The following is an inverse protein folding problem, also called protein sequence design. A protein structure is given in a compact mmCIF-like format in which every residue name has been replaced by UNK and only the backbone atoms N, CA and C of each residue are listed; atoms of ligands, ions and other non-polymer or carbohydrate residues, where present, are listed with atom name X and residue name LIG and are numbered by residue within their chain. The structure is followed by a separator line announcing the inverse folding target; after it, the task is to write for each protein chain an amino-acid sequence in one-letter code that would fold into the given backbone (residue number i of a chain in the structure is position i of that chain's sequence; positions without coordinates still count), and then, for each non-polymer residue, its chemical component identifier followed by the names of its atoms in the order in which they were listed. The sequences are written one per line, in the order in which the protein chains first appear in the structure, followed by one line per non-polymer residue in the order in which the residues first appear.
data_IF_565216107712
#
_entry.id   IF_565216107712
#
_cell.length_a   1.000
_cell.length_b   1.000
_cell.length_c   1.000
_cell.angle_alpha   90.00
_cell.angle_beta   90.00
_cell.angle_gamma   90.00
#
_symmetry.space_group_name_H-M   'P 1'
#
loop_
_entity.id
_entity.type
_entity.pdbx_description
1 polymer ?
#
# COMPACT_ATOMS: atom_id res chain seq x y z
N UNK A 1 -42.00 11.39 54.37
CA UNK A 1 -41.72 10.86 52.83
C UNK A 1 -40.13 11.52 52.86
N UNK A 2 -39.44 10.64 52.71
CA UNK A 2 -37.80 10.52 52.40
C UNK A 2 -37.36 10.33 50.76
N UNK A 3 -37.10 11.50 50.09
CA UNK A 3 -36.72 11.51 48.98
C UNK A 3 -35.49 11.21 48.77
N UNK A 4 -35.00 9.96 48.24
CA UNK A 4 -34.04 9.12 48.10
C UNK A 4 -33.10 9.43 46.97
N UNK A 5 -32.16 10.40 46.68
CA UNK A 5 -31.73 11.16 45.44
C UNK A 5 -30.84 9.69 44.77
N UNK A 6 -30.72 9.38 43.61
CA UNK A 6 -29.70 8.14 43.08
C UNK A 6 -28.83 9.25 42.40
N UNK A 7 -28.12 8.99 43.21
CA UNK A 7 -26.66 9.75 42.25
C UNK A 7 -26.11 8.44 41.20
N UNK A 8 -25.99 8.77 39.94
CA UNK A 8 -25.81 8.00 38.70
C UNK A 8 -24.40 8.16 38.81
N UNK A 9 -22.83 7.79 38.88
CA UNK A 9 -21.78 8.32 38.58
C UNK A 9 -21.46 7.69 37.13
N UNK A 10 -21.29 8.39 36.12
CA UNK A 10 -21.15 8.35 34.69
C UNK A 10 -19.86 8.28 34.49
N UNK A 11 -19.29 6.50 35.14
CA UNK A 11 -17.54 6.02 34.51
C UNK A 11 -17.60 6.58 32.92
N UNK A 12 -16.63 7.50 32.83
CA UNK A 12 -15.96 7.86 31.58
C UNK A 12 -14.93 7.03 31.52
N UNK A 13 -15.28 6.00 30.42
CA UNK A 13 -13.88 5.29 30.21
C UNK A 13 -13.42 6.01 29.01
N UNK A 14 -12.30 6.39 29.70
CA UNK A 14 -11.42 7.31 28.29
C UNK A 14 -10.18 5.89 28.04
N UNK A 15 -11.20 5.27 26.85
CA UNK A 15 -9.83 4.63 26.06
C UNK A 15 -8.99 5.97 25.94
N UNK A 16 -7.78 5.26 26.42
CA UNK A 16 -6.57 6.16 25.96
C UNK A 16 -6.58 5.07 24.67
N UNK A 17 -6.36 6.42 23.29
CA UNK A 17 -5.91 5.70 22.35
C UNK A 17 -4.59 6.15 22.16
N UNK A 18 -3.82 4.61 22.30
CA UNK A 18 -2.50 5.37 22.18
C UNK A 18 -2.08 5.31 20.70
N UNK A 19 -1.72 6.71 20.88
CA UNK A 19 -1.29 7.52 19.29
C UNK A 19 -0.12 6.61 18.79
N UNK A 20 -0.23 5.91 17.37
CA UNK A 20 0.85 4.71 17.26
C UNK A 20 1.52 6.03 16.78
N UNK A 21 2.77 6.07 17.27
CA UNK A 21 4.34 6.70 16.49
C UNK A 21 4.96 6.17 15.31
N UNK A 22 4.90 5.10 15.05
CA UNK A 22 5.12 4.41 13.68
C UNK A 22 3.92 4.23 12.81
N UNK A 23 4.06 4.25 11.00
CA UNK A 23 3.19 4.46 10.03
C UNK A 23 4.33 3.72 9.41
N UNK A 24 3.00 2.45 8.41
CA UNK A 24 3.81 2.13 6.85
C UNK A 24 3.68 3.36 5.94
N UNK A 25 4.06 3.50 5.25
CA UNK A 25 4.11 4.02 3.88
C UNK A 25 4.67 4.25 2.79
N UNK A 26 4.26 4.78 1.37
CA UNK A 26 4.82 4.45 0.36
C UNK A 26 3.95 5.64 -0.38
N UNK A 27 5.11 6.18 -1.29
CA UNK A 27 4.67 6.91 -2.17
C UNK A 27 3.82 7.86 -1.83
N UNK A 28 3.93 8.40 -0.28
CA UNK A 28 3.03 9.55 0.28
C UNK A 28 1.61 8.38 0.74
N UNK A 29 1.16 7.31 0.73
CA UNK A 29 0.35 6.48 0.48
C UNK A 29 0.50 6.12 2.07
N UNK A 30 -0.80 6.03 3.34
CA UNK A 30 -0.15 5.59 4.24
C UNK A 30 -1.01 4.60 5.29
N UNK A 31 -0.47 3.53 5.02
CA UNK A 31 -0.98 1.88 5.21
C UNK A 31 -2.21 2.24 6.54
N UNK A 32 -3.28 1.45 6.78
CA UNK A 32 -3.96 1.35 8.17
C UNK A 32 -3.56 0.10 8.67
N UNK A 33 -3.45 0.31 9.94
CA UNK A 33 -2.92 -1.02 10.69
C UNK A 33 -3.98 -2.21 10.52
N UNK A 34 -2.21 -3.56 9.96
CA UNK A 34 -3.09 -4.40 9.42
C UNK A 34 -3.76 -4.30 7.70
N UNK A 35 -3.57 -3.52 7.56
CA UNK A 35 -3.94 -3.32 5.82
C UNK A 35 -3.11 -4.39 4.85
N UNK A 36 -3.76 -5.01 3.94
CA UNK A 36 -3.07 -6.08 3.08
C UNK A 36 -2.85 -5.57 1.84
N UNK A 37 -1.75 -5.89 1.63
CA UNK A 37 -1.25 -5.36 0.04
C UNK A 37 -0.74 -6.51 -0.86
N UNK A 38 -1.67 -6.37 -1.94
CA UNK A 38 -1.19 -7.41 -3.22
C UNK A 38 -0.01 -6.89 -4.04
N UNK A 39 0.88 -7.92 -4.18
CA UNK A 39 2.32 -7.74 -4.70
C UNK A 39 2.27 -8.36 -5.48
N UNK A 40 2.21 -8.34 -6.69
CA UNK A 40 2.33 -9.10 -8.54
C UNK A 40 3.42 -8.70 -8.54
N UNK A 41 4.03 -9.85 -9.69
CA UNK A 41 5.32 -9.42 -10.15
C UNK A 41 4.87 -8.96 -11.59
N UNK A 42 5.59 -8.37 -12.28
CA UNK A 42 4.79 -8.10 -13.76
C UNK A 42 6.39 -8.28 -14.60
N UNK A 43 7.75 -8.38 -14.05
CA UNK A 43 9.07 -8.26 -14.94
C UNK A 43 9.54 -9.46 -14.36
N UNK A 44 9.51 -11.07 -14.64
CA UNK A 44 9.72 -12.29 -15.09
C UNK A 44 10.93 -12.84 -15.22
N UNK A 45 11.87 -12.02 -14.51
CA UNK A 45 13.24 -12.26 -15.35
C UNK A 45 14.22 -12.61 -14.18
N UNK A 46 13.68 -12.72 -12.44
CA UNK A 46 14.46 -12.63 -11.22
C UNK A 46 13.58 -13.58 -10.47
N UNK A 47 12.17 -14.07 -10.55
CA UNK A 47 11.82 -15.17 -10.24
C UNK A 47 11.39 -14.50 -8.74
N UNK A 48 11.58 -13.24 -8.16
CA UNK A 48 11.52 -12.50 -6.82
C UNK A 48 10.81 -11.63 -6.77
N UNK A 49 9.45 -11.69 -6.31
CA UNK A 49 8.68 -10.72 -6.00
C UNK A 49 8.63 -9.66 -5.03
N UNK A 50 9.11 -8.48 -5.48
CA UNK A 50 10.18 -7.59 -4.10
C UNK A 50 9.15 -6.61 -3.90
N UNK A 51 9.05 -5.78 -3.31
CA UNK A 51 8.22 -4.39 -2.84
C UNK A 51 9.04 -4.04 -1.63
N UNK A 52 9.21 -2.27 -2.14
CA UNK A 52 9.78 -1.59 -0.93
C UNK A 52 8.68 -0.70 -0.48
N UNK A 53 8.68 -0.34 0.83
CA UNK A 53 7.88 0.46 1.44
C UNK A 53 8.76 1.25 2.60
N UNK A 54 8.29 1.73 3.27
CA UNK A 54 8.78 3.60 4.21
C UNK A 54 8.27 3.11 5.60
N UNK A 55 9.04 3.70 6.39
CA UNK A 55 8.45 3.21 7.64
C UNK A 55 8.36 4.64 8.51
N UNK A 56 7.52 5.28 8.67
CA UNK A 56 7.72 6.79 9.32
C UNK A 56 7.91 6.79 10.74
N UNK A 57 8.30 7.11 11.43
CA UNK A 57 8.24 7.75 13.02
C UNK A 57 7.81 8.96 13.22
N UNK A 58 6.57 9.27 13.33
CA UNK A 58 5.71 10.46 13.41
C UNK A 58 5.84 10.76 14.73
N UNK A 59 6.42 10.31 15.47
CA UNK A 59 6.99 11.28 17.29
C UNK A 59 7.40 12.21 17.21
N UNK A 60 7.56 12.64 18.40
CA UNK A 60 8.45 13.95 18.87
C UNK A 60 10.14 13.32 19.31
N UNK A 61 10.14 11.82 19.16
CA UNK A 61 11.03 11.22 20.43
C UNK A 61 11.88 10.44 19.00
N UNK A 62 13.03 10.26 19.45
CA UNK A 62 13.82 8.59 18.13
C UNK A 62 13.22 8.10 19.04
N UNK A 63 13.19 6.77 17.94
CA UNK A 63 12.59 5.33 18.14
C UNK A 63 13.46 4.28 17.45
N UNK A 64 13.69 3.51 18.35
CA UNK A 64 14.76 2.22 18.06
C UNK A 64 13.25 0.70 17.48
N UNK A 65 13.40 1.12 15.88
CA UNK A 65 12.73 0.35 15.15
C UNK A 65 13.15 -0.68 14.82
N UNK A 66 12.21 -2.14 15.74
CA UNK A 66 12.18 -3.60 15.23
C UNK A 66 10.68 -3.34 14.44
N UNK A 67 11.33 -4.87 12.87
CA UNK A 67 10.95 -5.70 12.44
C UNK A 67 10.88 -6.97 12.75
N UNK A 68 9.47 -7.52 12.85
CA UNK A 68 9.29 -8.79 13.17
C UNK A 68 8.56 -9.50 12.04
N UNK A 69 8.56 -10.39 11.40
CA UNK A 69 8.17 -11.04 9.90
C UNK A 69 7.07 -12.20 10.48
N UNK A 70 5.90 -12.41 10.74
CA UNK A 70 4.98 -13.78 10.46
C UNK A 70 4.66 -13.98 9.18
N UNK A 71 4.88 -15.32 8.89
CA UNK A 71 4.15 -16.25 7.41
C UNK A 71 2.92 -16.76 8.26
N UNK A 72 1.66 -15.98 7.57
CA UNK A 72 0.32 -16.04 7.52
C UNK A 72 -0.16 -17.36 6.64
N UNK A 73 0.28 -17.40 5.63
CA UNK A 73 0.16 -18.16 4.51
C UNK A 73 1.76 -18.76 3.75
N UNK A 74 2.34 -19.95 3.91
CA UNK A 74 3.14 -20.41 3.59
C UNK A 74 2.96 -21.29 1.92
N UNK A 75 3.87 -21.59 1.25
CA UNK A 75 4.07 -22.45 0.31
C UNK A 75 5.58 -23.13 0.23
N UNK A 76 5.49 -24.63 0.26
CA UNK A 76 6.72 -25.54 -0.17
C UNK A 76 7.70 -24.76 -1.25
N UNK A 77 8.34 -24.33 -0.65
CA UNK A 77 9.50 -24.32 -1.49
C UNK A 77 9.56 -22.63 -2.20
N UNK A 78 8.81 -21.63 -1.36
CA UNK A 78 8.96 -20.34 -1.67
C UNK A 78 9.17 -19.91 -0.20
N UNK A 79 10.51 -18.77 -0.74
CA UNK A 79 11.62 -18.42 0.37
C UNK A 79 10.72 -16.71 0.70
N UNK A 80 10.44 -16.18 1.50
CA UNK A 80 9.91 -15.00 1.92
C UNK A 80 11.33 -13.95 2.69
N UNK A 81 11.96 -13.08 2.70
CA UNK A 81 13.06 -12.68 3.09
C UNK A 81 12.46 -11.07 3.12
N UNK A 82 12.93 -10.31 4.00
CA UNK A 82 13.11 -9.06 3.96
C UNK A 82 14.27 -8.06 4.55
N UNK A 83 14.20 -6.53 4.34
CA UNK A 83 15.50 -5.79 4.32
C UNK A 83 14.80 -4.32 5.31
N UNK A 84 15.44 -4.61 6.67
CA UNK A 84 15.66 -3.38 7.63
C UNK A 84 16.87 -3.02 7.82
N UNK A 85 17.26 -2.10 7.08
CA UNK A 85 18.44 -1.66 7.17
C UNK A 85 19.57 -2.45 6.20
N UNK A 86 19.57 -4.24 6.70
CA UNK A 86 20.71 -4.85 6.13
C UNK A 86 19.30 -6.03 5.66
N UNK A 87 19.58 -6.96 4.52
CA UNK A 87 18.44 -7.72 4.34
C UNK A 87 19.03 -9.09 5.31
N UNK A 88 18.25 -9.70 5.43
CA UNK A 88 17.58 -11.00 6.42
C UNK A 88 17.37 -12.09 5.19
N UNK A 89 17.92 -13.35 5.52
CA UNK A 89 17.26 -14.72 5.21
C UNK A 89 16.05 -14.82 5.47
N UNK A 90 15.42 -16.32 4.49
CA UNK A 90 14.10 -16.78 5.14
C UNK A 90 13.75 -17.34 6.19
N UNK A 91 14.89 -17.47 7.11
CA UNK A 91 15.00 -17.72 8.88
C UNK A 91 14.83 -16.90 9.97
N UNK A 92 15.36 -15.44 9.28
CA UNK A 92 14.83 -14.57 10.24
C UNK A 92 13.51 -13.98 10.37
N UNK A 93 12.97 -14.02 11.43
CA UNK A 93 11.86 -13.49 12.17
C UNK A 93 11.95 -12.21 12.75
N UNK A 94 12.90 -11.74 13.29
CA UNK A 94 12.92 -10.23 13.57
C UNK A 94 14.69 -9.70 13.47
N UNK A 95 14.21 -8.35 13.05
CA UNK A 95 15.48 -7.63 12.94
C UNK A 95 16.23 -7.43 14.18
N UNK A 96 17.40 -6.68 14.04
CA UNK A 96 18.06 -5.89 14.55
C UNK A 96 17.33 -4.05 14.64
N UNK A 97 16.89 -3.75 16.21
CA UNK A 97 17.12 -2.30 15.98
C UNK A 97 17.67 -1.44 15.26
N UNK A 98 16.72 -0.62 14.46
CA UNK A 98 17.58 0.75 13.76
C UNK A 98 16.68 1.88 14.18
N UNK A 99 17.87 3.00 14.37
CA UNK A 99 17.08 3.90 14.71
C UNK A 99 16.65 4.80 14.13
N UNK A 100 15.29 5.51 14.35
CA UNK A 100 14.60 6.22 13.28
C UNK A 100 14.70 7.24 14.34
N UNK A 101 14.83 8.77 13.63
CA UNK A 101 14.96 9.94 14.12
C UNK A 101 13.61 10.13 14.88
N UNK A 102 13.21 11.22 15.34
CA UNK A 102 12.34 12.18 15.76
C UNK A 102 12.01 12.72 14.13
N UNK A 103 9.72 12.37 14.00
CA UNK A 103 9.49 13.53 12.65
C UNK A 103 10.14 12.25 11.57
N UNK A 104 10.67 11.04 11.21
CA UNK A 104 11.85 10.72 9.55
C UNK A 104 11.13 9.66 9.25
N UNK A 105 11.27 9.78 8.86
CA UNK A 105 10.98 8.42 7.37
C UNK A 105 12.10 7.40 7.08
N UNK A 106 12.23 6.17 7.30
CA UNK A 106 13.08 5.70 6.47
C UNK A 106 13.69 6.22 5.32
N UNK A 107 14.89 5.87 4.93
CA UNK A 107 15.39 6.08 3.71
C UNK A 107 14.79 5.20 2.53
N UNK A 108 14.27 5.27 1.24
CA UNK A 108 14.11 4.64 0.12
C UNK A 108 15.08 3.47 0.16
N UNK A 109 14.02 2.02 0.42
CA UNK A 109 14.71 0.81 0.34
C UNK A 109 15.40 0.04 1.54
N UNK A 110 15.14 1.08 2.93
CA UNK A 110 14.89 0.78 3.87
C UNK A 110 14.73 0.20 4.70
N UNK A 111 13.71 -0.21 4.67
CA UNK A 111 12.53 -1.26 4.24
C UNK A 111 11.63 -1.80 3.00
N UNK A 112 12.23 -3.16 2.22
CA UNK A 112 11.40 -4.00 1.55
C UNK A 112 11.24 -5.27 2.20
N UNK A 113 10.48 -5.83 0.91
CA UNK A 113 9.79 -7.01 1.69
C UNK A 113 10.02 -7.84 -0.11
N UNK A 114 10.26 -9.70 -0.02
CA UNK A 114 10.63 -10.22 -0.87
C UNK A 114 9.90 -11.60 -0.64
N UNK A 115 9.33 -12.14 -2.16
CA UNK A 115 9.36 -13.66 -2.07
C UNK A 115 9.50 -13.97 -3.51
N UNK A 116 10.56 -15.07 -2.92
CA UNK A 116 10.93 -16.06 -4.08
C UNK A 116 10.14 -17.22 -4.61
N UNK A 117 9.98 -17.16 -5.74
CA UNK A 117 9.03 -17.52 -6.34
C UNK A 117 9.73 -19.70 -7.64
N UNK A 118 10.39 -18.47 -7.32
CA UNK A 118 11.96 -19.45 -8.13
C UNK A 118 13.00 -20.36 -7.59
N UNK A 119 12.50 -21.18 -6.96
CA UNK A 119 13.74 -21.96 -6.14
C UNK A 119 14.67 -22.41 -6.50
N UNK A 120 15.15 -22.50 -7.75
CA UNK A 120 15.82 -23.27 -9.01
C UNK A 120 16.58 -22.40 -9.62
N UNK A 121 16.47 -21.02 -9.56
CA UNK A 121 17.19 -19.80 -9.94
C UNK A 121 17.30 -19.88 -11.70
N UNK A 122 16.05 -20.35 -12.07
CA UNK A 122 15.51 -20.88 -13.82
C UNK A 122 15.68 -19.61 -14.09
N UNK A 123 15.30 -18.24 -14.03
CA UNK A 123 14.63 -17.52 -15.10
C UNK A 123 13.56 -17.92 -15.94
N UNK A 124 13.16 -18.79 -15.67
CA UNK A 124 11.65 -19.40 -16.44
C UNK A 124 10.60 -18.98 -15.98
N UNK A 125 9.77 -18.43 -16.02
CA UNK A 125 8.73 -18.32 -15.56
C UNK A 125 7.80 -19.35 -15.53
N UNK A 126 8.07 -20.49 -16.56
CA UNK A 126 7.23 -21.98 -16.46
C UNK A 126 7.65 -22.86 -15.32
N UNK A 127 8.72 -22.32 -14.70
CA UNK A 127 9.17 -23.59 -13.50
C UNK A 127 8.95 -22.67 -12.34
N UNK A 128 8.33 -21.61 -12.40
CA UNK A 128 7.99 -20.85 -10.96
C UNK A 128 7.08 -21.81 -10.39
N UNK A 129 6.68 -21.69 -9.17
CA UNK A 129 5.89 -22.07 -8.12
C UNK A 129 4.77 -21.29 -7.56
N UNK A 130 3.43 -21.26 -8.67
CA UNK A 130 2.30 -20.97 -8.78
C UNK A 130 1.63 -20.62 -7.52
N UNK A 131 1.01 -19.59 -7.35
CA UNK A 131 0.69 -19.39 -6.59
C UNK A 131 0.26 -17.96 -5.48
N UNK A 132 0.34 -18.29 -4.25
CA UNK A 132 0.96 -16.91 -3.23
C UNK A 132 0.67 -17.36 -1.90
N UNK A 133 1.49 -16.38 -1.38
CA UNK A 133 2.04 -16.61 0.13
C UNK A 133 1.65 -15.29 0.65
N UNK A 134 1.27 -15.01 1.85
CA UNK A 134 0.82 -13.96 2.74
C UNK A 134 1.76 -13.79 4.50
N UNK A 135 2.34 -12.52 3.93
CA UNK A 135 3.43 -12.07 5.60
C UNK A 135 3.00 -11.14 5.79
N UNK A 136 2.53 -11.36 7.33
CA UNK A 136 2.71 -9.87 8.15
C UNK A 136 4.23 -9.20 8.70
N UNK A 137 4.22 -7.84 8.49
CA UNK A 137 5.20 -7.68 9.09
C UNK A 137 4.86 -6.77 9.92
N UNK A 138 5.48 -6.56 11.21
CA UNK A 138 4.83 -5.48 12.37
C UNK A 138 6.44 -4.80 12.72
N UNK A 139 6.42 -3.43 12.56
CA UNK A 139 7.36 -2.54 13.04
C UNK A 139 7.03 -1.78 14.42
N UNK A 140 7.74 -2.07 15.46
CA UNK A 140 7.17 -1.90 16.76
C UNK A 140 8.74 -1.15 17.26
N UNK A 141 8.56 -0.03 18.51
CA UNK A 141 9.87 0.46 19.68
C UNK A 141 10.07 -0.56 20.63
N UNK A 142 11.01 -0.78 20.39
CA UNK A 142 12.18 -2.10 21.43
C UNK A 142 11.82 -1.48 22.99
N UNK A 143 11.71 -0.32 22.78
CA UNK A 143 11.62 0.22 23.94
C UNK A 143 9.59 0.39 24.67
N UNK A 144 8.76 0.28 23.55
CA UNK A 144 7.48 0.01 23.93
C UNK A 144 6.54 -1.02 22.94
N UNK A 145 6.80 -2.29 22.93
CA UNK A 145 6.35 -3.08 22.08
C UNK A 145 4.74 -2.95 21.96
N UNK A 146 4.03 -2.10 22.71
CA UNK A 146 2.67 -2.00 22.58
C UNK A 146 2.67 -1.25 21.51
N UNK A 147 3.70 -0.08 21.72
CA UNK A 147 3.62 0.94 19.97
C UNK A 147 3.97 0.31 18.55
N UNK A 148 3.05 -0.49 17.96
CA UNK A 148 3.29 -1.43 16.76
C UNK A 148 2.57 -0.82 15.82
N UNK A 149 2.94 -1.30 14.51
CA UNK A 149 2.07 -1.06 13.41
C UNK A 149 2.09 -2.23 12.14
N UNK A 150 1.58 -3.09 11.68
CA UNK A 150 1.55 -4.06 10.97
C UNK A 150 1.10 -3.34 9.94
N UNK A 151 1.51 -4.07 8.32
CA UNK A 151 1.43 -4.55 7.44
C UNK A 151 1.22 -6.14 6.69
N UNK A 152 0.25 -6.08 6.16
CA UNK A 152 0.21 -7.45 5.41
C UNK A 152 0.33 -7.87 3.94
N UNK A 153 1.31 -8.49 3.43
CA UNK A 153 1.39 -8.21 2.02
C UNK A 153 1.09 -9.84 1.23
N UNK A 154 0.48 -9.77 0.56
CA UNK A 154 0.38 -11.05 -0.13
C UNK A 154 1.13 -11.36 -1.37
N UNK A 155 1.90 -11.95 -1.59
CA UNK A 155 2.77 -11.96 -2.90
C UNK A 155 2.32 -12.87 -3.98
N UNK A 156 1.74 -12.87 -4.99
CA UNK A 156 1.11 -13.65 -6.01
C UNK A 156 1.83 -13.74 -6.88
N UNK A 157 2.47 -14.98 -7.46
CA UNK A 157 2.97 -15.88 -8.96
C UNK A 157 1.73 -16.37 -9.40
N UNK A 158 0.96 -16.36 -9.69
CA UNK A 158 -0.22 -16.97 -10.26
C UNK A 158 -0.41 -15.66 -11.41
N UNK A 159 0.55 -15.87 -12.32
CA UNK A 159 0.09 -15.02 -13.38
C UNK A 159 -1.26 -15.36 -14.31
N UNK A 160 -1.89 -16.60 -13.90
CA UNK A 160 -3.36 -17.53 -14.64
C UNK A 160 -4.11 -16.46 -14.03
N UNK A 161 -4.25 -16.18 -12.63
CA UNK A 161 -5.07 -15.29 -11.98
C UNK A 161 -5.10 -13.80 -11.72
N UNK A 162 -4.44 -13.12 -12.35
CA UNK A 162 -3.60 -11.70 -12.91
C UNK A 162 -4.72 -11.27 -14.09
N UNK A 163 -6.18 -11.68 -14.24
CA UNK A 163 -7.05 -11.17 -14.96
C UNK A 163 -6.99 -9.57 -15.17
N UNK A 164 -5.59 -9.18 -15.84
CA UNK A 164 -6.15 -8.32 -16.68
C UNK A 164 -6.95 -7.58 -17.24
N UNK A 165 -7.74 -8.30 -17.54
CA UNK A 165 -9.44 -8.01 -17.53
C UNK A 165 -10.47 -7.61 -16.80
N UNK A 166 -10.23 -7.54 -15.47
CA UNK A 166 -10.50 -7.37 -14.29
C UNK A 166 -10.67 -5.80 -13.70
N UNK A 167 -9.44 -4.96 -14.29
CA UNK A 167 -9.25 -3.58 -14.15
C UNK A 167 -8.88 -2.79 -14.82
N UNK A 168 -9.78 -2.31 -15.69
CA UNK A 168 -9.30 -1.79 -16.47
C UNK A 168 -10.28 -0.16 -16.28
N UNK A 169 -9.39 0.59 -16.90
CA UNK A 169 -9.49 2.26 -17.35
C UNK A 169 -9.67 2.34 -18.38
N UNK A 170 -11.00 2.82 -18.88
CA UNK A 170 -11.37 3.50 -20.14
C UNK A 170 -10.99 4.64 -20.77
N UNK A 171 -11.50 4.70 -21.85
CA UNK A 171 -10.71 6.05 -22.43
C UNK A 171 -11.25 7.40 -22.06
N UNK A 172 -10.98 8.35 -21.72
CA UNK A 172 -11.37 9.54 -21.60
C UNK A 172 -12.35 10.21 -22.73
N UNK A 173 -13.72 10.50 -22.21
CA UNK A 173 -14.52 11.07 -23.17
C UNK A 173 -15.48 12.18 -22.06
N UNK A 174 -15.42 13.09 -22.96
CA UNK A 174 -14.89 13.43 -24.08
C UNK A 174 -13.51 13.73 -24.30
N UNK A 175 -12.92 13.17 -25.12
CA UNK A 175 -11.01 13.90 -25.74
C UNK A 175 -11.31 14.19 -27.21
N UNK A 176 -11.36 16.06 -26.89
CA UNK A 176 -10.60 16.51 -25.28
C UNK A 176 -11.55 17.16 -24.73
N UNK A 177 -11.14 17.53 -23.69
CA UNK A 177 -12.76 17.76 -22.68
C UNK A 177 -12.33 19.16 -22.85
N UNK A 178 -13.32 19.69 -22.29
CA UNK A 178 -14.23 21.04 -22.52
C UNK A 178 -14.50 21.24 -20.94
N UNK A 179 -15.19 20.91 -20.87
CA UNK A 179 -15.54 20.98 -18.59
C UNK A 179 -15.85 19.99 -18.00
N UNK A 180 -16.13 18.70 -18.48
CA UNK A 180 -16.36 17.38 -17.61
C UNK A 180 -14.97 16.30 -19.13
N UNK A 181 -14.79 14.90 -18.04
CA UNK A 181 -14.30 14.33 -18.89
C UNK A 181 -14.87 12.79 -17.74
N UNK A 182 -14.73 11.45 -18.46
CA UNK A 182 -15.67 10.58 -18.00
C UNK A 182 -14.66 9.69 -18.28
N UNK A 183 -14.40 8.43 -17.51
CA UNK A 183 -14.03 7.10 -17.54
C UNK A 183 -14.68 5.96 -17.23
N UNK A 184 -15.04 5.23 -18.07
CA UNK A 184 -15.38 4.04 -17.24
C UNK A 184 -14.59 2.88 -16.35
N UNK A 185 -14.95 2.47 -15.36
CA UNK A 185 -13.75 1.64 -14.41
C UNK A 185 -14.17 0.50 -14.42
N UNK A 186 -13.72 -0.59 -14.35
CA UNK A 186 -14.00 -2.16 -14.34
C UNK A 186 -13.30 -2.44 -13.33
N UNK A 187 -13.49 -3.05 -11.83
CA UNK A 187 -12.89 -3.48 -10.80
C UNK A 187 -13.44 -3.50 -9.76
N UNK A 188 -12.84 -5.10 -8.98
CA UNK A 188 -14.05 -5.17 -7.75
C UNK A 188 -13.53 -4.91 -6.55
N UNK A 189 -12.79 -4.23 -6.63
CA UNK A 189 -11.94 -3.27 -5.82
C UNK A 189 -12.24 -2.10 -5.28
N UNK A 190 -12.37 -1.06 -4.16
CA UNK A 190 -11.93 -0.05 -4.10
C UNK A 190 -10.64 0.74 -4.59
N UNK A 191 -11.25 1.52 -5.54
CA UNK A 191 -10.38 2.36 -6.40
C UNK A 191 -11.01 3.59 -5.95
N UNK A 192 -9.42 4.43 -6.67
CA UNK A 192 -9.83 5.99 -6.84
C UNK A 192 -8.88 6.05 -8.17
N UNK A 193 -9.17 6.97 -9.16
CA UNK A 193 -8.77 7.58 -10.05
C UNK A 193 -7.71 9.05 -9.37
N UNK A 194 -6.87 9.24 -10.26
CA UNK A 194 -5.61 10.21 -9.94
C UNK A 194 -5.16 10.95 -10.66
N UNK A 195 -5.56 12.48 -11.14
CA UNK A 195 -5.13 12.98 -12.57
C UNK A 195 -3.65 14.20 -11.66
N UNK A 196 -3.12 14.13 -13.07
CA UNK A 196 -1.23 14.71 -12.98
C UNK A 196 -1.72 15.50 -14.17
N UNK A 197 -1.16 16.27 -14.08
CA UNK A 197 -0.27 17.14 -15.28
C UNK A 197 0.92 16.72 -15.69
N UNK A 198 1.46 17.63 -16.97
CA UNK A 198 2.50 17.06 -17.42
C UNK A 198 3.84 17.55 -16.54
N UNK A 199 3.77 18.31 -15.31
CA UNK A 199 4.96 18.57 -14.64
C UNK A 199 4.74 17.43 -13.28
N UNK A 200 4.17 16.37 -13.83
CA UNK A 200 3.86 15.23 -12.01
C UNK A 200 3.01 15.88 -11.39
N UNK A 201 2.61 16.95 -11.25
CA UNK A 201 2.05 17.39 -9.75
C UNK A 201 0.41 16.87 -10.23
N UNK A 202 0.11 16.43 -9.10
CA UNK A 202 -1.37 15.50 -8.30
C UNK A 202 -2.76 16.72 -8.86
N UNK A 203 -3.52 17.13 -9.26
CA UNK A 203 -4.29 17.84 -9.67
C UNK A 203 -5.71 17.41 -8.96
N UNK A 204 -5.86 16.62 -8.80
CA UNK A 204 -7.11 15.84 -8.41
C UNK A 204 -7.15 14.21 -8.44
N UNK A 205 -8.08 13.91 -6.97
CA UNK A 205 -8.12 12.37 -6.52
C UNK A 205 -9.57 12.43 -6.41
N UNK A 206 -10.47 11.61 -6.88
CA UNK A 206 -11.86 11.30 -6.63
C UNK A 206 -11.93 9.82 -6.73
N UNK A 207 -12.89 9.00 -5.72
CA UNK A 207 -12.79 7.91 -5.23
C UNK A 207 -13.80 7.56 -6.82
N UNK A 208 -13.80 6.20 -7.02
CA UNK A 208 -14.12 5.20 -8.22
C UNK A 208 -16.13 5.09 -7.53
N UNK A 209 -17.00 5.07 -8.70
CA UNK A 209 -18.26 4.28 -7.73
C UNK A 209 -19.03 4.26 -8.68
N UNK A 210 -19.80 3.19 -8.53
CA UNK A 210 -20.29 2.08 -9.35
C UNK A 210 -19.81 1.95 -11.22
N UNK A 211 -18.65 1.72 -11.40
CA UNK A 211 -18.45 1.41 -12.26
C UNK A 211 -17.61 2.83 -12.94
N UNK A 212 -18.00 4.21 -12.83
CA UNK A 212 -17.20 4.98 -13.45
C UNK A 212 -16.79 6.08 -12.58
N UNK A 213 -16.45 7.43 -12.81
CA UNK A 213 -15.59 8.25 -12.70
C UNK A 213 -16.14 9.27 -13.89
N UNK A 214 -16.94 10.24 -13.19
CA UNK A 214 -16.79 11.65 -14.13
C UNK A 214 -15.79 13.41 -13.11
N UNK A 215 -15.24 13.61 -13.61
CA UNK A 215 -14.46 14.49 -13.01
C UNK A 215 -14.90 16.36 -14.06
N UNK A 216 -14.66 17.24 -12.98
CA UNK A 216 -14.82 18.21 -13.89
C UNK A 216 -13.66 18.68 -13.96
N UNK A 217 -13.48 19.62 -15.41
CA UNK A 217 -12.34 19.95 -15.75
C UNK A 217 -11.86 21.46 -16.49
N UNK A 218 -13.37 22.11 -15.80
CA UNK A 218 -14.01 23.76 -16.24
C UNK A 218 -12.49 24.22 -15.43
N UNK A 219 -11.97 24.20 -14.61
CA UNK A 219 -10.41 25.22 -13.82
C UNK A 219 -9.59 24.87 -14.21
N UNK A 220 -9.19 23.06 -15.19
CA UNK A 220 -8.19 23.32 -15.21
C UNK A 220 -7.64 24.07 -16.85
N UNK A 221 -6.09 24.00 -17.03
CA UNK A 221 -5.70 24.71 -17.73
C UNK A 221 -5.88 23.66 -19.29
N UNK A 222 -5.69 24.40 -20.28
CA UNK A 222 -5.22 23.70 -21.63
C UNK A 222 -4.21 23.19 -21.67
N UNK A 223 -4.02 21.57 -21.95
CA UNK A 223 -2.90 20.50 -21.76
C UNK A 223 -3.27 19.18 -21.86
N UNK A 224 -1.96 18.58 -21.83
CA UNK A 224 -2.10 17.24 -21.41
C UNK A 224 -2.43 16.57 -20.07
N UNK A 225 -3.34 15.38 -19.90
CA UNK A 225 -3.37 15.16 -18.53
C UNK A 225 -3.38 13.50 -18.37
N UNK A 226 -2.65 13.40 -17.45
CA UNK A 226 -2.72 11.73 -17.11
C UNK A 226 -3.58 11.37 -16.03
N UNK A 227 -4.59 10.35 -16.36
CA UNK A 227 -5.18 9.88 -15.21
C UNK A 227 -4.80 8.39 -14.83
N UNK A 228 -4.56 8.26 -13.80
CA UNK A 228 -3.69 7.00 -13.02
C UNK A 228 -5.53 6.19 -11.97
N UNK A 229 -5.20 4.78 -12.49
CA UNK A 229 -6.04 4.05 -11.55
C UNK A 229 -5.29 3.49 -10.69
N UNK A 230 -5.77 3.99 -9.20
CA UNK A 230 -5.17 3.28 -8.16
C UNK A 230 -6.83 2.38 -7.60
N UNK A 231 -5.43 1.48 -7.36
CA UNK A 231 -6.17 0.15 -6.41
C UNK A 231 -5.36 0.00 -5.79
N UNK A 232 -5.83 -0.26 -4.30
CA UNK A 232 -4.95 -0.32 -3.07
C UNK A 232 -3.77 0.20 -2.95
N UNK A 233 -3.52 1.37 -3.19
CA UNK A 233 -2.61 2.36 -3.18
C UNK A 233 -1.69 2.04 -4.22
N UNK A 234 -2.06 1.50 -5.57
CA UNK A 234 -1.59 1.20 -6.33
C UNK A 234 -2.11 1.67 -7.80
N UNK A 235 -1.26 2.04 -8.67
CA UNK A 235 -1.41 2.27 -10.04
C UNK A 235 -1.45 1.30 -10.50
N UNK A 236 -2.59 0.49 -11.58
CA UNK A 236 -3.09 0.45 -12.16
C UNK A 236 -2.92 0.21 -13.52
N UNK A 237 -3.90 1.19 -13.89
CA UNK A 237 -3.85 1.56 -15.17
C UNK A 237 -3.51 3.06 -15.31
N UNK A 238 -3.00 3.70 -16.43
CA UNK A 238 -2.95 5.31 -16.96
C UNK A 238 -3.59 5.29 -18.03
N UNK A 239 -4.34 6.64 -18.22
CA UNK A 239 -4.73 7.25 -19.76
C UNK A 239 -4.45 9.11 -19.56
N UNK A 240 -4.42 8.70 -21.04
CA UNK A 240 -4.09 10.44 -21.12
C UNK A 240 -4.97 10.96 -22.14
N UNK A 241 -5.54 12.19 -21.54
CA UNK A 241 -6.28 13.13 -22.08
C UNK A 241 -6.01 14.44 -22.43
N UNK A 242 -6.85 15.19 -22.93
CA UNK A 242 -6.53 16.57 -23.67
C UNK A 242 -7.68 17.45 -22.67
N UNK A 243 -7.41 18.56 -22.00
CA UNK A 243 -8.22 19.49 -22.08
C UNK A 243 -7.58 20.69 -23.29
N UNK A 244 -8.83 21.15 -23.65
CA UNK A 244 -9.21 22.26 -24.31
C UNK A 244 -10.42 22.68 -25.00
N UNK A 245 -10.30 24.23 -23.92
CA UNK A 245 -11.52 25.23 -23.91
C UNK A 245 -11.77 26.32 -25.33
#
# INVERSE_FOLDING_TARGET
MKKSLLTVALLAVWSLVSAQSLRFELNGYVYADGEEVVCVEKDLMMGEIAQEFQIHNVSENDINVVVMKEELLSMEGVENTFCWGLCFGPNTLVSPPLLLKADSISRPGGFSVHAKFDPYYTGDPAQWIQGSVVVKYTAYDLDNEDDKVSLVVRFVSDLSSVDENQMSLGHAYPNPASSMVRFDVSCEDAASVVLYNVTGCEVMRQNVENGQVVLSVSDFEDGIYLCNLVVNGRVVRTEKFVVAK
#
